data_IF_048773438304
#
_entry.id   IF_048773438304
#
_cell.length_a   1.000
_cell.length_b   1.000
_cell.length_c   1.000
_cell.angle_alpha   90.00
_cell.angle_beta   90.00
_cell.angle_gamma   90.00
#
_symmetry.space_group_name_H-M   'P 1'
#
loop_
_entity.id
_entity.type
_entity.pdbx_description
1 polymer ?
#
# COMPACT_ATOMS: atom_id res chain seq x y z
N UNK A 1 32.11 -17.30 28.58
CA UNK A 1 31.79 -16.39 28.32
C UNK A 1 33.03 -14.94 28.17
N UNK A 2 32.85 -14.54 26.61
CA UNK A 2 33.57 -13.38 26.65
C UNK A 2 33.25 -12.71 27.00
N UNK A 3 33.46 -11.45 27.29
CA UNK A 3 33.38 -10.53 28.28
C UNK A 3 33.37 -9.12 26.90
N UNK A 4 31.84 -8.82 26.66
CA UNK A 4 31.71 -7.74 25.63
C UNK A 4 32.44 -6.41 26.67
N UNK A 5 33.21 -5.73 25.60
CA UNK A 5 33.80 -4.41 26.15
C UNK A 5 32.71 -3.47 26.78
N UNK A 6 32.64 -3.42 28.02
CA UNK A 6 32.18 -2.40 29.11
C UNK A 6 32.52 -1.30 28.09
N UNK A 7 31.77 -0.75 27.23
CA UNK A 7 31.88 0.95 27.03
C UNK A 7 31.49 1.34 28.45
N UNK A 8 31.40 2.22 28.91
CA UNK A 8 31.51 3.30 30.15
C UNK A 8 29.65 3.68 29.63
N UNK A 9 28.63 3.78 30.40
CA UNK A 9 27.61 3.74 30.47
C UNK A 9 27.62 5.13 31.70
N UNK A 10 28.34 5.69 32.03
CA UNK A 10 28.13 6.77 32.79
C UNK A 10 27.92 7.94 32.33
N UNK A 11 27.42 8.63 32.64
CA UNK A 11 26.47 10.07 32.20
C UNK A 11 27.81 11.05 32.15
N UNK A 12 29.28 10.44 32.85
CA UNK A 12 30.13 11.47 32.56
C UNK A 12 30.94 11.67 31.21
N UNK A 13 30.64 10.77 30.75
CA UNK A 13 31.49 10.62 28.97
C UNK A 13 30.12 11.97 28.36
N UNK A 14 29.29 12.30 28.58
CA UNK A 14 28.31 12.90 27.42
C UNK A 14 28.59 14.35 26.90
N UNK A 15 29.87 14.83 27.77
CA UNK A 15 30.43 16.87 28.01
C UNK A 15 30.78 16.64 26.43
N UNK A 16 30.14 16.53 25.42
CA UNK A 16 30.22 17.25 24.29
C UNK A 16 29.12 16.81 23.09
N UNK A 17 28.08 17.77 23.52
CA UNK A 17 26.79 17.84 22.50
C UNK A 17 27.19 18.32 20.79
N UNK A 18 28.36 18.71 20.55
CA UNK A 18 28.89 18.98 19.53
C UNK A 18 29.87 17.39 18.37
N UNK A 19 29.00 17.50 17.05
CA UNK A 19 29.77 16.45 16.62
C UNK A 19 31.26 16.53 16.34
N UNK A 20 31.96 15.71 17.00
CA UNK A 20 33.43 15.81 17.02
C UNK A 20 34.51 15.41 15.53
N UNK A 21 33.11 14.98 14.29
CA UNK A 21 34.21 14.74 13.09
C UNK A 21 33.58 15.41 12.10
N UNK A 22 34.30 15.82 11.11
CA UNK A 22 33.59 16.26 9.77
C UNK A 22 33.96 15.33 8.66
N UNK A 23 33.63 14.10 8.61
CA UNK A 23 34.08 13.34 7.14
C UNK A 23 33.77 12.03 7.39
N UNK A 24 33.92 10.91 6.47
CA UNK A 24 33.29 9.33 7.08
C UNK A 24 33.50 9.17 8.57
N UNK A 25 32.65 8.77 9.19
CA UNK A 25 32.89 8.14 10.55
C UNK A 25 33.85 7.05 10.75
N UNK A 26 35.49 7.51 10.72
CA UNK A 26 36.73 6.45 10.86
C UNK A 26 36.45 5.71 12.58
N UNK A 27 36.03 4.49 12.92
CA UNK A 27 36.05 4.31 13.61
C UNK A 27 37.39 3.76 13.91
N UNK A 28 38.52 4.10 14.90
CA UNK A 28 39.22 3.59 15.08
C UNK A 28 39.96 2.10 15.14
N UNK A 29 41.59 1.20 14.63
CA UNK A 29 41.55 0.48 14.39
C UNK A 29 40.88 -0.29 15.05
N UNK A 30 39.51 -1.17 14.70
CA UNK A 30 39.23 -2.73 15.78
C UNK A 30 39.98 -3.18 16.08
N UNK A 31 40.32 -3.86 17.49
CA UNK A 31 41.42 -5.07 17.61
C UNK A 31 41.01 -6.09 17.05
N UNK A 32 41.91 -6.99 16.59
CA UNK A 32 41.72 -8.16 15.90
C UNK A 32 41.08 -9.10 17.19
N UNK A 33 39.91 -9.79 16.81
CA UNK A 33 39.16 -10.81 17.46
C UNK A 33 39.38 -12.21 17.83
N UNK A 34 40.68 -12.50 17.64
CA UNK A 34 41.80 -13.35 17.80
C UNK A 34 43.09 -12.92 17.06
N UNK A 35 44.05 -13.90 17.71
CA UNK A 35 45.30 -13.92 16.99
C UNK A 35 45.71 -14.75 15.97
N UNK A 36 44.35 -15.22 15.38
CA UNK A 36 44.29 -16.03 14.33
C UNK A 36 43.68 -14.68 13.10
N UNK A 37 43.40 -14.20 13.15
CA UNK A 37 43.08 -12.99 12.32
C UNK A 37 43.95 -12.60 11.51
N UNK A 38 43.65 -12.68 10.23
CA UNK A 38 44.86 -12.10 9.30
C UNK A 38 44.96 -10.30 8.99
N UNK A 39 46.12 -10.16 9.14
CA UNK A 39 46.36 -8.69 9.49
C UNK A 39 45.66 -7.95 8.69
N UNK A 40 45.74 -8.16 7.40
CA UNK A 40 44.71 -7.70 6.07
C UNK A 40 43.00 -7.44 6.35
N UNK A 41 42.73 -7.91 7.66
CA UNK A 41 41.54 -7.75 8.23
C UNK A 41 41.12 -6.69 9.37
N UNK A 42 40.20 -6.20 9.28
CA UNK A 42 39.29 -5.65 9.94
C UNK A 42 37.98 -6.43 10.96
N UNK A 43 37.23 -6.05 11.75
CA UNK A 43 36.03 -6.98 12.55
C UNK A 43 35.66 -5.45 12.12
N UNK A 44 34.49 -5.65 11.78
CA UNK A 44 33.16 -4.80 11.00
C UNK A 44 32.48 -4.94 12.69
N UNK A 45 33.00 -4.45 13.67
CA UNK A 45 31.88 -3.63 15.10
C UNK A 45 30.74 -3.15 14.84
N UNK A 46 30.13 -2.76 13.77
CA UNK A 46 29.03 -2.10 13.11
C UNK A 46 27.53 -2.48 13.25
N UNK A 47 27.55 -4.21 13.20
CA UNK A 47 26.07 -4.64 13.70
C UNK A 47 26.76 -5.95 14.25
N UNK A 48 25.47 -6.82 14.83
CA UNK A 48 25.55 -7.66 15.98
C UNK A 48 26.16 -9.00 14.68
N UNK A 49 26.43 -8.75 13.51
CA UNK A 49 26.97 -10.00 12.41
C UNK A 49 28.68 -10.15 12.66
N UNK A 50 28.84 -8.90 13.27
CA UNK A 50 30.69 -8.76 13.08
C UNK A 50 31.35 -9.39 12.19
N UNK A 51 31.38 -8.80 11.15
CA UNK A 51 31.54 -9.57 9.65
C UNK A 51 33.48 -8.86 9.77
N UNK A 52 33.68 -9.95 9.51
CA UNK A 52 35.52 -9.94 8.83
C UNK A 52 35.47 -8.87 7.62
N UNK A 53 36.40 -7.99 7.20
CA UNK A 53 36.30 -7.51 6.23
C UNK A 53 37.49 -7.22 5.62
N UNK A 54 37.95 -8.27 4.78
CA UNK A 54 39.13 -7.72 3.94
C UNK A 54 39.64 -6.40 3.67
N UNK A 55 41.27 -5.96 3.30
CA UNK A 55 41.09 -4.63 3.17
C UNK A 55 41.21 -4.65 1.50
N UNK A 56 40.53 -3.58 0.91
CA UNK A 56 39.67 -3.30 -0.14
C UNK A 56 38.67 -4.00 -0.33
N UNK A 57 38.02 -4.04 0.37
CA UNK A 57 36.21 -4.79 0.62
C UNK A 57 35.59 -4.08 1.06
N UNK A 58 34.32 -4.32 0.82
CA UNK A 58 33.05 -4.01 1.43
C UNK A 58 33.08 -5.39 2.35
N UNK A 59 32.00 -5.18 3.66
CA UNK A 59 31.67 -6.47 4.49
C UNK A 59 30.20 -6.58 3.75
N UNK A 60 29.30 -7.59 4.16
CA UNK A 60 28.24 -8.38 4.45
C UNK A 60 27.12 -7.46 3.71
N UNK A 61 26.90 -6.23 4.41
CA UNK A 61 26.39 -5.08 4.32
C UNK A 61 26.04 -4.22 3.28
N UNK A 62 27.30 -4.35 2.31
CA UNK A 62 28.30 -3.10 1.46
C UNK A 62 28.20 -1.55 2.16
N UNK A 63 27.73 -1.47 3.43
CA UNK A 63 27.22 0.17 3.76
C UNK A 63 28.80 0.10 4.06
N UNK A 64 29.91 -0.88 4.99
CA UNK A 64 31.07 -0.42 5.68
C UNK A 64 32.17 -1.22 4.53
N UNK A 65 33.34 -0.56 4.69
CA UNK A 65 34.82 -0.94 3.78
C UNK A 65 35.96 -1.13 4.68
N UNK A 66 36.89 -2.02 4.55
CA UNK A 66 38.13 -2.11 4.96
C UNK A 66 39.15 -1.16 3.82
N UNK A 67 39.66 -0.15 4.54
CA UNK A 67 40.56 1.15 3.87
C UNK A 67 41.93 1.07 5.27
N UNK A 68 43.04 0.47 4.71
CA UNK A 68 44.18 0.20 5.48
C UNK A 68 44.09 -0.01 6.94
N UNK A 69 43.32 -0.72 7.02
CA UNK A 69 43.01 -1.55 8.66
C UNK A 69 41.90 -0.81 9.17
N UNK A 70 41.31 0.63 9.23
CA UNK A 70 40.26 1.26 9.35
C UNK A 70 38.72 0.97 8.50
N UNK A 71 37.73 0.91 9.59
CA UNK A 71 36.38 0.32 9.03
C UNK A 71 35.68 2.02 8.37
N UNK A 72 35.23 1.97 7.34
CA UNK A 72 35.14 3.54 6.83
C UNK A 72 33.86 2.97 6.21
N UNK A 73 33.01 4.11 6.27
CA UNK A 73 31.58 3.93 5.86
C UNK A 73 31.36 4.29 4.07
N UNK A 74 30.78 3.12 3.50
CA UNK A 74 30.74 3.32 2.23
C UNK A 74 29.64 4.18 1.37
N UNK A 75 28.66 3.81 2.14
CA UNK A 75 27.34 4.39 2.28
C UNK A 75 26.75 5.70 2.76
N UNK A 76 26.58 6.99 2.14
CA UNK A 76 26.12 8.18 3.01
C UNK A 76 24.72 8.27 3.16
N UNK A 77 24.41 9.09 4.39
CA UNK A 77 23.29 8.88 4.82
C UNK A 77 22.21 10.21 3.63
N UNK A 78 20.88 9.35 3.09
CA UNK A 78 20.40 10.56 2.11
C UNK A 78 19.42 11.11 3.09
N UNK A 79 19.63 12.34 2.73
CA UNK A 79 18.33 13.73 2.84
C UNK A 79 18.22 13.54 1.79
N UNK A 80 16.40 13.87 1.58
CA UNK A 80 15.82 14.43 1.14
C UNK A 80 15.12 15.56 1.63
N UNK A 81 14.47 16.12 0.48
CA UNK A 81 14.20 17.45 0.37
C UNK A 81 12.44 17.39 -0.36
N UNK A 82 11.31 17.46 0.22
CA UNK A 82 10.11 18.24 -0.25
C UNK A 82 10.24 19.29 -1.26
N UNK A 83 9.80 18.95 -2.37
CA UNK A 83 9.96 20.28 -3.22
C UNK A 83 8.68 20.83 -3.64
N UNK A 84 7.54 20.34 -3.14
CA UNK A 84 6.04 21.16 -3.11
C UNK A 84 5.19 20.77 -2.01
N UNK A 85 3.99 21.25 -1.48
CA UNK A 85 2.97 20.30 -1.10
C UNK A 85 2.02 19.68 -1.45
N UNK A 86 2.19 18.78 -3.21
CA UNK A 86 2.03 17.58 -3.65
C UNK A 86 2.73 16.40 -3.04
N UNK A 87 4.05 16.48 -2.12
CA UNK A 87 4.76 15.51 -1.20
C UNK A 87 5.69 14.69 -2.64
N UNK A 88 6.18 15.42 -3.22
CA UNK A 88 7.15 15.18 -4.39
C UNK A 88 8.47 15.47 -3.68
N UNK A 89 9.31 14.18 -3.15
CA UNK A 89 10.24 14.28 -2.37
C UNK A 89 11.17 13.93 -3.48
N UNK A 90 12.83 14.58 -3.31
CA UNK A 90 13.96 14.39 -4.22
C UNK A 90 15.63 13.87 -3.38
N UNK A 91 15.92 12.86 -3.56
CA UNK A 91 17.43 13.02 -2.64
C UNK A 91 18.27 14.31 -2.67
N UNK A 92 18.00 14.72 -1.46
CA UNK A 92 19.04 16.11 -1.50
C UNK A 92 20.28 15.56 -1.49
N UNK A 93 21.63 15.64 -2.15
CA UNK A 93 22.27 15.62 -2.20
C UNK A 93 22.77 16.12 -1.34
N UNK A 94 23.45 16.24 0.05
CA UNK A 94 23.73 17.62 0.67
C UNK A 94 25.08 18.53 -0.17
N UNK A 95 24.55 19.12 -0.89
CA UNK A 95 25.65 20.36 -1.22
C UNK A 95 26.70 20.78 -0.38
N UNK A 96 27.88 20.59 -0.80
CA UNK A 96 28.97 21.67 0.54
C UNK A 96 28.27 22.95 0.73
N UNK A 97 27.58 23.41 1.78
CA UNK A 97 27.75 24.91 2.42
C UNK A 97 25.73 24.77 2.75
N UNK A 98 25.10 24.15 2.36
CA UNK A 98 23.66 24.85 2.61
C UNK A 98 23.23 23.64 3.39
N UNK A 99 23.87 23.61 4.18
CA UNK A 99 23.32 23.08 6.05
C UNK A 99 22.82 24.50 6.75
N UNK A 100 21.48 24.70 6.81
CA UNK A 100 21.40 25.82 8.12
C UNK A 100 22.25 25.68 9.30
N UNK A 101 22.38 26.85 9.81
CA UNK A 101 23.33 26.48 11.38
C UNK A 101 22.62 25.74 12.38
N UNK A 102 22.98 24.42 12.38
CA UNK A 102 22.20 23.18 12.78
C UNK A 102 22.52 21.63 12.07
N UNK A 103 22.93 21.71 11.37
CA UNK A 103 23.28 20.56 10.38
C UNK A 103 24.44 20.32 9.87
N UNK A 104 25.75 20.59 10.41
CA UNK A 104 27.26 19.96 10.28
C UNK A 104 27.45 18.69 10.49
N UNK A 105 28.13 17.88 9.54
CA UNK A 105 29.24 18.53 8.60
C UNK A 105 28.72 17.76 7.33
N UNK A 106 29.21 18.08 5.76
CA UNK A 106 29.71 17.35 4.76
C UNK A 106 30.44 18.23 3.82
N UNK A 107 31.19 17.41 3.01
CA UNK A 107 32.05 17.60 1.67
C UNK A 107 32.74 17.23 0.76
N UNK A 108 32.95 17.53 -0.72
CA UNK A 108 33.12 19.59 -1.07
C UNK A 108 33.11 18.72 -2.48
N UNK A 109 32.50 19.34 -3.10
CA UNK A 109 33.21 19.96 -4.79
C UNK A 109 31.84 21.16 -5.09
N UNK A 110 32.72 22.24 -6.34
CA UNK A 110 31.89 23.32 -6.55
C UNK A 110 31.00 22.73 -7.77
N UNK A 111 29.70 23.45 -7.54
CA UNK A 111 28.53 23.68 -8.29
C UNK A 111 27.78 24.55 -7.29
N UNK A 112 27.16 25.56 -8.84
CA UNK A 112 26.45 26.60 -7.71
C UNK A 112 24.94 26.17 -7.05
N UNK A 113 24.70 26.58 -5.93
CA UNK A 113 23.77 26.13 -5.08
C UNK A 113 22.63 26.57 -5.12
N UNK A 114 21.23 26.03 -5.22
CA UNK A 114 20.09 26.43 -4.98
C UNK A 114 20.01 26.64 -3.00
N UNK A 115 19.98 27.50 -2.58
CA UNK A 115 20.04 27.46 -0.98
C UNK A 115 18.28 26.65 -0.51
N UNK A 116 18.32 26.12 0.57
CA UNK A 116 17.48 25.66 0.83
C UNK A 116 16.89 26.81 1.88
N UNK A 117 15.48 27.22 1.40
CA UNK A 117 15.30 28.31 2.06
C UNK A 117 14.39 28.73 3.01
N UNK A 118 13.84 26.95 3.42
CA UNK A 118 13.09 27.08 4.89
C UNK A 118 13.37 25.47 5.16
N UNK A 119 13.94 25.31 6.43
CA UNK A 119 14.35 24.14 7.42
C UNK A 119 13.31 23.09 7.13
N UNK A 120 11.99 23.58 7.12
CA UNK A 120 10.53 22.71 6.78
C UNK A 120 10.56 21.51 5.90
N UNK A 121 10.92 21.95 4.49
CA UNK A 121 11.31 20.97 3.26
C UNK A 121 12.54 20.30 3.53
N UNK A 122 13.09 20.24 4.60
CA UNK A 122 14.28 18.59 4.41
C UNK A 122 13.76 17.65 5.39
N UNK A 123 13.12 16.54 5.54
CA UNK A 123 13.26 15.51 6.10
C UNK A 123 14.85 14.80 5.63
N UNK A 124 14.78 14.07 6.84
CA UNK A 124 16.10 13.31 7.00
C UNK A 124 15.12 11.55 6.77
N UNK A 125 16.15 10.52 5.63
CA UNK A 125 15.37 9.57 5.49
C UNK A 125 16.49 8.22 6.10
N UNK A 126 15.52 7.75 6.32
CA UNK A 126 16.29 6.30 7.32
C UNK A 126 16.91 5.35 6.55
N UNK A 127 16.93 5.72 5.31
CA UNK A 127 17.67 4.63 4.03
C UNK A 127 18.82 5.36 3.97
N UNK A 128 19.88 3.82 3.94
CA UNK A 128 21.53 4.24 4.23
C UNK A 128 21.78 4.64 5.60
N UNK A 129 20.94 4.46 6.53
CA UNK A 129 20.64 5.23 8.27
C UNK A 129 22.40 4.04 8.37
N UNK A 130 21.80 2.78 8.12
CA UNK A 130 23.21 1.75 8.53
C UNK A 130 22.65 1.60 10.07
N UNK A 131 21.96 1.48 10.58
CA UNK A 131 22.04 0.49 12.14
C UNK A 131 21.54 -0.47 11.16
N UNK A 132 21.47 -2.03 12.38
CA UNK A 132 20.78 -3.06 12.08
C UNK A 132 20.25 -3.64 13.02
N UNK A 133 18.60 -4.13 12.55
CA UNK A 133 18.16 -4.34 13.75
C UNK A 133 18.31 -5.72 13.75
N UNK A 134 18.04 -6.20 15.10
CA UNK A 134 17.92 -5.18 16.61
C UNK A 134 19.43 -4.95 16.83
N UNK A 135 19.50 -4.11 17.54
CA UNK A 135 21.05 -3.82 17.88
C UNK A 135 20.94 -3.02 19.65
N UNK A 136 21.91 -2.65 20.20
CA UNK A 136 21.72 -2.22 21.27
C UNK A 136 22.49 -0.88 21.25
N UNK A 137 22.83 -0.24 19.79
CA UNK A 137 23.56 0.82 19.13
C UNK A 137 22.64 1.51 19.16
N UNK A 138 22.69 3.08 19.86
CA UNK A 138 21.57 3.94 19.49
C UNK A 138 21.59 4.20 18.10
N UNK A 139 20.40 5.32 17.49
CA UNK A 139 20.37 5.57 15.99
C UNK A 139 21.24 6.49 15.97
N UNK A 140 21.88 6.18 14.89
CA UNK A 140 23.50 7.41 14.21
C UNK A 140 23.12 8.10 13.97
N UNK A 141 21.86 8.66 14.03
CA UNK A 141 21.31 9.79 13.26
C UNK A 141 20.44 10.24 13.98
N UNK A 142 20.30 11.63 15.20
CA UNK A 142 19.12 11.82 15.88
C UNK A 142 19.36 13.38 15.40
N UNK A 143 18.55 13.61 14.88
CA UNK A 143 18.54 15.37 14.38
C UNK A 143 17.14 16.36 14.91
N UNK A 144 17.43 17.16 15.41
CA UNK A 144 16.59 18.58 15.93
C UNK A 144 16.55 19.50 14.86
N UNK A 145 14.90 19.66 14.59
CA UNK A 145 14.33 20.76 13.83
C UNK A 145 13.64 21.54 14.43
N UNK A 146 13.38 22.41 13.87
CA UNK A 146 11.45 23.04 14.34
C UNK A 146 10.59 22.89 13.26
N UNK A 147 9.11 22.34 13.46
CA UNK A 147 8.43 22.40 12.42
C UNK A 147 7.33 23.34 12.93
N UNK A 148 6.78 24.61 12.30
CA UNK A 148 5.81 25.59 12.82
C UNK A 148 5.54 25.90 14.08
N UNK A 149 7.06 26.20 14.91
CA UNK A 149 7.42 26.77 16.25
C UNK A 149 7.41 25.83 17.28
N UNK A 150 7.17 23.70 16.71
CA UNK A 150 7.38 22.69 17.56
C UNK A 150 8.37 22.68 17.31
N UNK A 151 8.83 21.72 18.23
CA UNK A 151 10.60 21.25 18.61
C UNK A 151 10.31 19.80 17.92
N UNK A 152 10.78 19.15 16.74
CA UNK A 152 10.68 18.26 16.37
C UNK A 152 12.34 17.45 16.53
N UNK A 153 12.49 16.14 16.99
CA UNK A 153 13.33 15.52 17.43
C UNK A 153 13.31 14.07 15.99
N UNK A 154 14.17 14.12 14.81
CA UNK A 154 13.82 12.62 14.14
C UNK A 154 15.09 12.04 14.94
N UNK A 155 14.19 11.08 14.84
CA UNK A 155 15.48 9.70 15.01
C UNK A 155 15.27 8.50 14.30
N UNK A 156 16.75 8.28 13.65
CA UNK A 156 16.86 7.33 12.55
C UNK A 156 16.98 6.37 12.42
N UNK A 157 16.36 5.46 12.37
CA UNK A 157 16.81 3.57 12.40
C UNK A 157 16.32 3.09 11.09
N UNK A 158 17.30 2.39 10.14
CA UNK A 158 16.88 1.51 9.09
C UNK A 158 16.64 -0.36 9.91
N UNK A 159 15.32 -0.18 9.45
CA UNK A 159 14.70 -1.99 9.18
C UNK A 159 15.41 -2.76 8.23
N UNK A 160 15.51 -4.06 8.22
CA UNK A 160 15.83 -4.97 7.87
C UNK A 160 14.69 -4.94 6.72
N UNK A 161 15.00 -5.20 5.47
CA UNK A 161 14.05 -5.53 4.06
C UNK A 161 13.38 -6.53 4.68
N UNK A 162 14.08 -7.51 4.94
CA UNK A 162 13.24 -9.21 5.42
C UNK A 162 11.84 -9.32 5.67
N UNK A 163 11.73 -7.61 6.12
CA UNK A 163 10.43 -7.58 7.47
C UNK A 163 9.81 -6.88 6.74
N UNK A 164 9.78 -6.68 5.41
CA UNK A 164 8.92 -5.41 4.67
C UNK A 164 8.05 -6.00 3.65
N UNK A 165 6.96 -6.00 3.67
CA UNK A 165 5.72 -6.55 2.62
C UNK A 165 4.87 -5.17 1.90
N UNK A 166 4.47 -5.73 0.93
CA UNK A 166 3.64 -4.68 0.44
C UNK A 166 2.17 -5.50 -0.06
N UNK A 167 1.29 -4.55 0.67
CA UNK A 167 -0.42 -4.49 0.35
C UNK A 167 -0.84 -4.44 -0.18
N UNK A 168 -1.39 -4.65 -1.79
CA UNK A 168 -1.68 -3.93 -2.82
C UNK A 168 -3.40 -4.58 -2.88
N UNK A 169 -4.03 -3.45 -3.13
CA UNK A 169 -5.68 -3.22 -3.59
C UNK A 169 -6.08 -3.37 -4.59
N UNK A 170 -6.78 -4.22 -5.10
CA UNK A 170 -7.24 -4.21 -6.84
C UNK A 170 -8.50 -4.42 -6.87
N UNK A 171 -9.10 -2.81 -6.42
CA UNK A 171 -10.46 -2.28 -6.94
C UNK A 171 -11.47 -2.23 -7.93
N UNK A 172 -11.25 -3.35 -8.42
CA UNK A 172 -12.09 -4.55 -9.61
C UNK A 172 -13.28 -5.02 -9.47
N UNK A 173 -14.33 -5.17 -10.01
CA UNK A 173 -15.24 -6.36 -9.55
C UNK A 173 -14.86 -7.23 -10.58
N UNK A 174 -13.73 -7.83 -10.89
CA UNK A 174 -13.17 -9.13 -10.94
C UNK A 174 -12.95 -9.70 -9.77
N UNK A 175 -13.07 -11.28 -9.88
CA UNK A 175 -12.83 -12.20 -8.71
C UNK A 175 -10.90 -12.62 -9.23
N UNK A 176 -10.42 -12.81 -8.26
CA UNK A 176 -9.04 -12.63 -7.94
C UNK A 176 -8.73 -13.66 -7.62
N UNK A 177 -9.48 -14.76 -6.71
CA UNK A 177 -8.96 -16.02 -6.44
C UNK A 177 -9.02 -15.99 -4.70
N UNK A 178 -9.20 -17.28 -4.39
CA UNK A 178 -10.08 -17.35 -2.96
C UNK A 178 -8.93 -16.70 -2.09
N UNK A 179 -9.57 -16.22 -0.53
CA UNK A 179 -8.72 -15.79 0.58
C UNK A 179 -7.81 -17.24 1.00
N UNK A 180 -6.09 -16.43 1.44
CA UNK A 180 -5.42 -17.60 1.66
C UNK A 180 -4.55 -18.25 0.62
N UNK A 181 -5.22 -18.10 -1.15
CA UNK A 181 -4.51 -18.76 -2.09
C UNK A 181 -3.63 -18.25 -1.52
N UNK A 182 -2.35 -19.09 -2.33
CA UNK A 182 -1.06 -18.30 -2.69
C UNK A 182 -0.83 -17.35 -3.76
N UNK A 183 0.13 -16.45 -3.92
CA UNK A 183 0.45 -15.70 -5.07
C UNK A 183 1.63 -16.19 -5.43
N UNK A 184 2.06 -16.71 -6.57
CA UNK A 184 3.40 -16.57 -7.28
C UNK A 184 3.93 -15.71 -8.28
N UNK A 185 5.14 -15.44 -8.49
CA UNK A 185 5.93 -14.94 -9.42
C UNK A 185 7.23 -15.61 -9.85
N UNK A 186 7.22 -15.77 -11.29
CA UNK A 186 8.32 -16.81 -11.59
C UNK A 186 7.98 -18.25 -11.31
N UNK A 187 6.77 -18.67 -10.72
CA UNK A 187 6.74 -20.13 -10.38
C UNK A 187 6.61 -20.43 -8.79
N UNK A 188 7.55 -19.73 -7.66
CA UNK A 188 7.54 -19.24 -6.69
C UNK A 188 6.48 -18.99 -5.48
N UNK A 189 6.14 -19.41 -4.79
CA UNK A 189 5.42 -18.35 -3.84
C UNK A 189 5.79 -17.29 -3.28
N UNK A 190 5.32 -16.07 -3.45
CA UNK A 190 5.83 -14.44 -3.12
C UNK A 190 4.54 -14.03 -2.15
N UNK A 191 3.53 -13.97 -1.61
CA UNK A 191 2.50 -13.85 -0.96
C UNK A 191 1.32 -14.50 -1.16
N UNK A 192 0.05 -14.13 -0.68
CA UNK A 192 -1.02 -14.85 -0.42
C UNK A 192 -1.96 -13.45 -0.80
N UNK A 193 -3.11 -14.38 -0.90
CA UNK A 193 -4.63 -13.77 -0.97
C UNK A 193 -4.87 -13.23 0.17
N UNK A 194 -4.62 -11.82 0.58
CA UNK A 194 -5.04 -11.45 2.35
C UNK A 194 -6.10 -11.35 1.90
N UNK A 195 -6.77 -10.70 3.15
CA UNK A 195 -8.32 -10.34 3.74
C UNK A 195 -8.85 -9.15 3.39
N UNK A 196 -10.24 -9.23 2.30
CA UNK A 196 -10.37 -8.14 1.72
C UNK A 196 -11.04 -7.24 2.32
N UNK A 197 -10.88 -5.78 2.03
CA UNK A 197 -11.32 -4.37 2.95
C UNK A 197 -12.05 -3.57 1.95
N UNK A 198 -13.38 -3.32 2.39
CA UNK A 198 -13.95 -2.36 1.83
C UNK A 198 -14.69 -2.99 0.71
N UNK A 199 -14.82 -3.75 -0.37
CA UNK A 199 -15.29 -4.61 -0.92
C UNK A 199 -14.37 -5.14 -1.97
N UNK A 200 -13.18 -5.15 -1.47
CA UNK A 200 -12.17 -5.37 -2.59
C UNK A 200 -10.85 -6.46 -2.36
N UNK A 201 -10.41 -7.11 -2.97
CA UNK A 201 -9.43 -8.30 -2.13
C UNK A 201 -8.32 -7.51 -2.58
N UNK A 202 -7.12 -8.54 -1.96
CA UNK A 202 -6.06 -7.33 -1.21
C UNK A 202 -5.20 -8.46 -1.33
N UNK A 203 -3.84 -8.15 -2.13
CA UNK A 203 -2.26 -9.01 -1.81
C UNK A 203 -1.78 -8.74 -0.72
N UNK A 204 -1.26 -9.99 -0.09
CA UNK A 204 0.05 -9.56 0.32
C UNK A 204 1.36 -10.08 0.18
N UNK A 205 2.31 -9.31 -0.23
CA UNK A 205 3.56 -9.52 -1.36
C UNK A 205 4.71 -9.63 -0.67
N UNK A 206 5.66 -10.51 -0.79
CA UNK A 206 6.91 -10.33 0.48
C UNK A 206 6.27 -11.17 1.81
N UNK A 207 7.66 -10.06 2.48
CA UNK A 207 7.60 -10.64 4.28
C UNK A 207 8.70 -11.78 4.35
N UNK A 208 8.60 -11.97 5.82
CA UNK A 208 9.61 -12.95 6.11
C UNK A 208 9.66 -14.04 5.84
N UNK A 209 8.73 -14.74 5.43
CA UNK A 209 8.31 -15.82 5.45
C UNK A 209 9.10 -16.44 4.33
N UNK A 210 8.59 -15.50 2.72
CA UNK A 210 9.07 -15.48 1.66
C UNK A 210 10.64 -15.01 1.52
N UNK A 211 10.94 -13.53 1.77
CA UNK A 211 12.08 -13.61 1.75
C UNK A 211 13.21 -14.22 2.24
N UNK A 212 13.31 -15.68 3.99
CA UNK A 212 13.81 -16.20 4.31
C UNK A 212 13.81 -17.32 4.82
N UNK A 213 12.20 -17.80 5.19
CA UNK A 213 11.71 -18.79 5.50
C UNK A 213 11.81 -20.04 4.81
N UNK A 214 11.39 -19.50 2.88
CA UNK A 214 11.13 -21.26 1.96
C UNK A 214 13.12 -21.14 1.87
N UNK A 215 12.76 -21.11 0.26
CA UNK A 215 13.72 -21.50 -0.19
C UNK A 215 15.08 -20.43 -0.87
N UNK A 216 16.18 -20.58 -0.79
CA UNK A 216 16.73 -19.78 -1.69
C UNK A 216 16.21 -19.07 -2.70
N UNK A 217 15.73 -19.94 -3.83
CA UNK A 217 15.09 -19.15 -5.02
C UNK A 217 13.53 -18.04 -4.67
N UNK A 218 12.95 -18.85 -3.68
CA UNK A 218 11.39 -18.48 -3.23
C UNK A 218 12.20 -16.84 -2.81
N UNK A 219 13.12 -17.03 -1.63
CA UNK A 219 13.74 -15.20 -1.00
C UNK A 219 14.05 -14.62 -2.17
N UNK A 220 14.98 -14.85 -3.34
CA UNK A 220 15.23 -14.25 -4.19
C UNK A 220 14.61 -13.74 -5.56
N UNK A 221 13.16 -14.56 -5.51
CA UNK A 221 11.92 -14.34 -6.45
C UNK A 221 11.23 -13.35 -5.71
N UNK A 222 11.06 -12.90 -4.65
CA UNK A 222 9.91 -12.60 -3.81
C UNK A 222 11.01 -11.30 -3.27
N UNK A 223 12.22 -10.83 -3.46
CA UNK A 223 13.28 -9.68 -3.56
C UNK A 223 13.16 -9.04 -5.09
N UNK A 224 13.27 -10.03 -5.82
CA UNK A 224 13.37 -9.29 -7.18
C UNK A 224 12.27 -8.63 -7.54
N UNK A 225 10.75 -9.45 -7.00
CA UNK A 225 9.59 -9.02 -7.39
C UNK A 225 9.43 -7.49 -6.77
N UNK A 226 10.10 -7.59 -5.26
CA UNK A 226 9.31 -6.15 -4.36
C UNK A 226 10.10 -5.08 -4.96
N UNK A 227 11.52 -5.55 -5.75
CA UNK A 227 12.32 -4.12 -5.90
C UNK A 227 11.66 -3.94 -7.83
N UNK A 228 11.22 -5.08 -8.62
CA UNK A 228 10.39 -4.65 -9.50
C UNK A 228 8.85 -3.61 -8.91
N UNK A 229 8.06 -3.46 -8.41
CA UNK A 229 7.53 -3.41 -7.94
C UNK A 229 7.69 -2.00 -7.08
N UNK A 230 9.27 -1.60 -6.42
CA UNK A 230 9.45 -0.47 -5.64
C UNK A 230 9.61 0.58 -6.66
N UNK A 231 10.25 0.07 -7.66
CA UNK A 231 11.01 0.65 -8.82
C UNK A 231 9.90 1.23 -10.07
N UNK A 232 8.42 0.90 -9.61
CA UNK A 232 7.37 0.92 -10.57
C UNK A 232 7.00 -0.01 -11.67
N UNK A 233 8.11 -0.98 -11.56
CA UNK A 233 8.25 -2.01 -12.99
C UNK A 233 6.88 -2.43 -12.81
N UNK A 234 6.45 -3.21 -14.06
CA UNK A 234 5.19 -4.22 -14.23
C UNK A 234 5.25 -5.58 -13.44
N UNK A 235 5.15 -6.34 -12.50
CA UNK A 235 4.81 -7.45 -12.19
C UNK A 235 4.03 -8.66 -12.72
N UNK A 236 4.36 -9.35 -13.53
CA UNK A 236 3.11 -10.94 -13.88
C UNK A 236 3.03 -11.23 -12.37
N UNK A 237 1.35 -11.88 -11.90
CA UNK A 237 1.31 -12.65 -10.98
C UNK A 237 0.25 -13.40 -11.25
N UNK A 238 0.43 -14.74 -10.33
CA UNK A 238 -0.82 -15.70 -10.30
C UNK A 238 -0.88 -16.08 -9.47
N UNK A 239 -2.32 -16.10 -9.02
CA UNK A 239 -2.91 -17.20 -7.64
C UNK A 239 -3.44 -18.34 -7.81
N UNK A 240 -3.11 -19.39 -7.01
CA UNK A 240 -3.36 -20.36 -7.09
C UNK A 240 -4.66 -20.73 -6.74
N UNK A 241 -5.81 -21.20 -7.55
CA UNK A 241 -6.74 -21.50 -8.45
C UNK A 241 -7.78 -19.84 -8.52
N UNK A 242 -6.95 -18.82 -9.08
CA UNK A 242 -7.45 -17.80 -9.35
C UNK A 242 -7.04 -17.24 -10.32
N UNK A 243 -6.81 -15.85 -10.57
CA UNK A 243 -6.74 -15.04 -11.98
C UNK A 243 -4.76 -14.96 -12.12
N UNK A 244 -4.82 -14.61 -13.50
CA UNK A 244 -3.54 -14.12 -13.50
C UNK A 244 -3.35 -12.49 -13.75
N UNK A 245 -2.63 -11.91 -13.38
CA UNK A 245 -2.41 -10.59 -12.91
C UNK A 245 -1.47 -9.95 -13.60
N UNK A 246 -1.28 -8.51 -13.88
CA UNK A 246 -0.32 -7.87 -13.91
C UNK A 246 -0.30 -6.88 -12.93
N UNK A 247 0.04 -6.03 -12.14
CA UNK A 247 0.25 -5.12 -11.44
C UNK A 247 1.22 -4.16 -11.41
N UNK A 248 1.24 -2.81 -11.40
CA UNK A 248 2.46 -1.69 -11.42
C UNK A 248 1.92 -0.41 -11.24
N UNK A 249 2.61 0.32 -10.43
CA UNK A 249 2.52 1.37 -9.85
C UNK A 249 2.42 2.88 -10.44
N UNK A 250 1.11 3.03 -10.36
CA UNK A 250 0.74 4.30 -11.18
C UNK A 250 -0.28 4.10 -12.70
N UNK A 251 0.00 2.36 -13.06
CA UNK A 251 -0.70 1.66 -14.19
C UNK A 251 -2.29 1.46 -13.59
N UNK A 252 -3.14 0.86 -14.52
CA UNK A 252 -4.42 0.40 -14.19
C UNK A 252 -3.80 -1.63 -14.30
N UNK A 253 -4.38 -1.94 -13.12
CA UNK A 253 -4.16 -3.57 -13.22
C UNK A 253 -4.53 -4.41 -14.55
N UNK A 254 -3.72 -5.54 -14.74
CA UNK A 254 -4.59 -6.45 -15.59
C UNK A 254 -4.58 -7.56 -15.07
N UNK A 255 -6.29 -7.88 -15.23
CA UNK A 255 -6.67 -9.37 -14.79
C UNK A 255 -7.36 -10.44 -16.03
N UNK A 256 -6.52 -11.25 -15.89
CA UNK A 256 -6.68 -12.44 -16.42
C UNK A 256 -6.44 -12.06 -18.53
N UNK A 257 -5.44 -11.01 -18.70
CA UNK A 257 -5.30 -10.30 -19.72
C UNK A 257 -6.34 -9.16 -20.32
N UNK A 258 -6.98 -8.70 -19.45
CA UNK A 258 -8.09 -7.54 -19.35
C UNK A 258 -7.49 -6.15 -18.50
N UNK A 259 -6.79 -5.09 -19.46
CA UNK A 259 -6.74 -3.66 -18.65
C UNK A 259 -7.67 -3.42 -17.91
N UNK A 260 -8.04 -3.37 -16.81
CA UNK A 260 -9.38 -2.61 -15.54
C UNK A 260 -9.38 -0.98 -15.95
N UNK A 261 -10.61 -0.56 -16.65
CA UNK A 261 -11.00 0.55 -16.76
C UNK A 261 -11.70 1.62 -15.86
N UNK A 262 -11.96 1.14 -14.75
CA UNK A 262 -12.55 1.66 -14.00
C UNK A 262 -12.76 0.88 -11.95
N UNK A 263 -13.09 1.73 -10.98
CA UNK A 263 -12.75 1.68 -9.91
C UNK A 263 -13.41 0.92 -9.15
N UNK A 264 -13.99 0.13 -8.34
CA UNK A 264 -15.04 -0.03 -7.13
C UNK A 264 -15.00 1.46 -6.40
N UNK A 265 -15.86 2.21 -6.45
CA UNK A 265 -16.26 3.04 -5.53
C UNK A 265 -16.41 2.33 -3.96
N UNK A 266 -16.92 1.85 -3.98
CA UNK A 266 -17.20 0.45 -2.35
C UNK A 266 -18.35 -0.44 -2.83
N UNK A 267 -18.42 -0.97 -1.72
CA UNK A 267 -19.86 -2.12 -1.76
C UNK A 267 -21.12 -1.00 -1.80
N UNK A 268 -21.85 -2.31 -2.62
CA UNK A 268 -22.74 -1.54 -2.77
C UNK A 268 -24.21 -0.43 -2.26
N UNK A 269 -23.82 -1.14 -0.98
CA UNK A 269 -24.36 0.03 0.03
C UNK A 269 -23.74 1.21 0.23
N UNK A 270 -22.14 1.23 0.01
CA UNK A 270 -21.52 2.34 0.35
C UNK A 270 -22.17 3.57 -1.34
N UNK A 271 -22.16 2.70 -2.63
CA UNK A 271 -22.54 3.36 -3.75
C UNK A 271 -24.12 4.18 -3.53
N UNK A 272 -24.76 3.34 -2.79
CA UNK A 272 -26.16 4.37 -2.82
C UNK A 272 -25.63 4.92 -1.21
N UNK A 273 -25.24 5.17 -0.41
CA UNK A 273 -25.18 5.99 0.30
C UNK A 273 -24.18 7.69 -0.43
N UNK A 274 -23.92 7.32 -1.49
CA UNK A 274 -22.76 8.62 -2.33
C UNK A 274 -23.63 9.13 -3.59
N UNK A 275 -24.54 7.98 -4.00
CA UNK A 275 -25.40 8.31 -5.30
C UNK A 275 -26.96 8.64 -4.83
N UNK A 276 -27.31 8.54 -4.03
CA UNK A 276 -29.09 8.31 -3.98
C UNK A 276 -29.54 9.70 -4.28
N UNK A 277 -28.74 10.59 -4.44
CA UNK A 277 -29.39 12.48 -3.92
C UNK A 277 -29.11 12.45 -5.89
N UNK A 278 -28.19 11.72 -6.52
CA UNK A 278 -28.54 11.46 -7.94
C UNK A 278 -29.16 11.29 -8.37
N UNK A 279 -29.73 9.73 -8.19
CA UNK A 279 -30.99 9.29 -8.35
C UNK A 279 -32.22 9.88 -7.79
N UNK A 280 -32.26 10.57 -7.26
CA UNK A 280 -33.41 11.03 -6.39
C UNK A 280 -34.59 11.97 -7.45
N UNK A 281 -35.91 10.92 -7.52
CA UNK A 281 -37.18 11.77 -8.92
C UNK A 281 -36.78 10.94 -9.80
N UNK A 282 -35.76 10.52 -10.04
CA UNK A 282 -35.13 10.02 -11.80
C UNK A 282 -35.78 8.55 -11.87
N UNK A 283 -35.52 7.61 -10.61
CA UNK A 283 -35.98 6.21 -10.40
C UNK A 283 -36.79 5.99 -9.35
N UNK A 284 -37.54 5.07 -8.90
CA UNK A 284 -38.09 4.49 -7.46
C UNK A 284 -37.36 3.77 -6.66
N UNK A 285 -36.59 2.45 -7.43
CA UNK A 285 -36.03 1.92 -6.76
C UNK A 285 -34.28 2.06 -7.24
N UNK A 286 -33.28 1.85 -6.66
CA UNK A 286 -31.94 1.47 -6.91
C UNK A 286 -31.38 0.33 -6.38
N UNK A 287 -31.03 -0.82 -7.27
CA UNK A 287 -30.29 -1.73 -6.05
C UNK A 287 -28.90 -1.75 -7.31
N UNK A 288 -27.92 -1.85 -5.94
CA UNK A 288 -26.42 -1.96 -6.61
C UNK A 288 -25.99 -3.01 -5.93
N UNK A 289 -25.76 -3.88 -7.01
CA UNK A 289 -24.77 -5.17 -7.33
C UNK A 289 -23.94 -5.33 -7.18
N UNK A 290 -23.49 -6.03 -5.59
CA UNK A 290 -22.16 -6.39 -5.00
C UNK A 290 -22.20 -7.83 -4.62
N UNK A 291 -20.86 -8.19 -4.64
CA UNK A 291 -20.78 -9.55 -3.85
C UNK A 291 -20.29 -9.70 -2.72
N UNK A 292 -20.16 -8.44 -1.88
CA UNK A 292 -19.45 -8.36 -0.53
C UNK A 292 -21.34 -7.39 -0.16
N UNK A 293 -21.74 -6.25 -0.49
CA UNK A 293 -22.73 -6.31 0.16
C UNK A 293 -23.79 -4.93 -0.98
N UNK A 294 -25.14 -5.97 -1.39
CA UNK A 294 -25.71 -5.82 -2.15
C UNK A 294 -26.65 -3.92 -1.64
N UNK A 295 -26.75 -3.58 -2.22
CA UNK A 295 -27.90 -2.20 -1.52
C UNK A 295 -29.12 -2.11 -2.29
N UNK A 296 -30.15 -1.49 -1.66
CA UNK A 296 -31.51 -1.46 -1.87
C UNK A 296 -31.59 0.10 -1.64
N UNK A 297 -31.89 0.76 -2.24
CA UNK A 297 -31.93 2.28 -2.24
C UNK A 297 -33.10 2.61 -1.25
N UNK A 298 -34.72 2.37 -0.90
CA UNK A 298 -35.85 2.70 -0.93
C UNK A 298 -35.72 2.36 0.49
N UNK A 299 -35.01 1.12 0.97
CA UNK A 299 -35.32 0.72 2.57
C UNK A 299 -33.63 1.29 3.16
N UNK A 300 -32.34 1.71 2.19
CA UNK A 300 -31.73 2.45 2.78
C UNK A 300 -31.65 3.31 3.08
N UNK A 301 -31.07 3.78 4.62
CA UNK A 301 -30.82 5.39 5.42
C UNK A 301 -30.82 6.46 4.56
N UNK A 302 -30.31 6.38 3.28
CA UNK A 302 -29.81 7.44 2.24
C UNK A 302 -31.16 7.68 1.64
N UNK A 303 -32.40 6.66 1.02
CA UNK A 303 -33.60 6.84 0.45
C UNK A 303 -34.50 7.31 1.81
N UNK A 304 -34.46 6.81 2.93
CA UNK A 304 -34.86 7.19 3.80
C UNK A 304 -34.84 8.76 4.29
N UNK A 305 -33.74 9.19 4.34
CA UNK A 305 -33.65 10.60 4.40
C UNK A 305 -33.69 11.46 3.32
N UNK A 306 -34.35 10.62 1.95
CA UNK A 306 -34.79 11.68 1.08
C UNK A 306 -36.20 11.49 0.68
N UNK A 307 -36.79 10.91 1.58
CA UNK A 307 -38.37 10.50 1.85
C UNK A 307 -38.81 9.77 0.32
N UNK A 308 -38.20 8.37 0.02
CA UNK A 308 -38.16 7.85 -0.50
C UNK A 308 -39.12 6.78 -0.03
N UNK A 309 -40.41 6.50 -0.81
CA UNK A 309 -41.41 5.66 -0.57
C UNK A 309 -40.57 4.09 -0.86
N UNK A 310 -41.05 2.83 0.26
CA UNK A 310 -40.94 1.95 0.25
C UNK A 310 -41.72 1.04 -1.28
N UNK A 311 -40.44 0.41 -2.00
CA UNK A 311 -40.88 -0.21 -2.91
C UNK A 311 -41.50 -1.67 -2.94
N UNK A 312 -41.54 -2.24 -1.43
CA UNK A 312 -41.94 -3.56 -1.22
C UNK A 312 -40.98 -4.56 -2.18
N UNK A 313 -39.82 -4.37 -2.89
CA UNK A 313 -38.96 -4.96 -3.31
C UNK A 313 -38.67 -6.29 -2.46
N UNK A 314 -38.33 -7.54 -2.84
CA UNK A 314 -37.69 -8.92 -1.73
C UNK A 314 -36.68 -9.16 -2.40
N UNK A 315 -35.33 -9.10 -1.97
CA UNK A 315 -33.96 -9.80 -2.62
C UNK A 315 -33.89 -11.28 -1.50
N UNK A 316 -33.25 -11.91 -2.45
CA UNK A 316 -32.81 -13.39 -1.96
C UNK A 316 -31.59 -13.61 -0.89
N UNK A 317 -30.64 -12.69 -0.96
CA UNK A 317 -29.70 -12.73 0.20
C UNK A 317 -30.16 -12.64 1.39
N UNK A 318 -29.21 -12.50 2.44
CA UNK A 318 -29.53 -12.31 3.95
C UNK A 318 -29.15 -10.82 4.33
N UNK A 319 -30.79 -10.24 4.30
CA UNK A 319 -30.67 -8.49 5.39
C UNK A 319 -29.84 -8.41 5.90
N UNK A 320 -28.95 -7.58 6.51
CA UNK A 320 -28.09 -7.55 8.04
C UNK A 320 -28.85 -6.44 8.10
N UNK A 321 -29.51 -5.05 7.95
CA UNK A 321 -29.96 -3.54 7.71
C UNK A 321 -30.72 -3.32 6.77
N UNK A 322 -31.65 -2.38 6.76
CA UNK A 322 -32.26 -2.03 5.97
C UNK A 322 -31.65 -1.38 4.46
N UNK A 323 -31.96 -2.32 3.84
CA UNK A 323 -31.17 -1.62 2.29
C UNK A 323 -30.10 -2.20 1.94
N UNK A 324 -29.14 -3.22 3.22
CA UNK A 324 -27.86 -4.02 2.91
C UNK A 324 -28.63 -5.18 3.40
N UNK A 325 -27.46 -6.22 1.79
CA UNK A 325 -27.89 -7.55 1.70
C UNK A 325 -26.76 -8.07 1.68
N UNK A 326 -26.11 -8.97 2.34
CA UNK A 326 -25.33 -10.34 1.92
C UNK A 326 -25.21 -11.45 1.23
N UNK A 327 -24.92 -11.92 0.46
CA UNK A 327 -24.72 -12.88 -0.03
C UNK A 327 -26.19 -13.30 -1.18
N UNK A 328 -26.38 -12.55 -1.60
CA UNK A 328 -27.31 -12.54 -3.20
C UNK A 328 -27.10 -13.54 -4.22
N UNK A 329 -25.97 -13.56 -4.01
CA UNK A 329 -25.27 -14.26 -5.04
C UNK A 329 -23.49 -14.96 -4.50
N UNK A 330 -22.97 -15.65 -5.84
CA UNK A 330 -21.56 -16.22 -5.04
C UNK A 330 -20.75 -15.17 -5.70
N UNK A 331 -19.32 -14.81 -5.32
CA UNK A 331 -17.93 -14.47 -6.07
C UNK A 331 -18.11 -14.43 -7.25
N UNK A 332 -17.57 -14.11 -8.16
CA UNK A 332 -17.16 -14.42 -10.31
C UNK A 332 -16.87 -12.90 -10.62
N UNK A 333 -17.14 -13.40 -11.91
CA UNK A 333 -16.96 -12.30 -12.98
C UNK A 333 -18.37 -12.19 -13.63
N UNK A 334 -19.18 -11.87 -13.24
CA UNK A 334 -20.52 -11.53 -13.85
C UNK A 334 -20.86 -10.17 -13.04
N UNK A 335 -22.38 -9.52 -12.80
CA UNK A 335 -22.44 -8.32 -12.39
C UNK A 335 -21.76 -8.27 -10.62
N UNK A 336 -21.05 -6.88 -10.91
CA UNK A 336 -20.38 -6.56 -9.41
C UNK A 336 -19.92 -7.33 -8.67
N UNK A 337 -18.94 -8.43 -9.59
CA UNK A 337 -18.22 -9.36 -9.36
C UNK A 337 -18.87 -10.72 -8.32
N UNK A 338 -19.90 -10.68 -8.78
CA UNK A 338 -20.88 -11.90 -8.37
C UNK A 338 -20.55 -12.94 -9.88
N UNK A 339 -21.36 -14.43 -9.18
CA UNK A 339 -21.19 -15.50 -10.49
C UNK A 339 -22.84 -15.26 -11.23
N UNK A 340 -23.90 -14.21 -11.37
CA UNK A 340 -24.63 -13.70 -12.04
C UNK A 340 -24.64 -12.81 -13.35
N UNK A 341 -25.05 -13.53 -14.38
CA UNK A 341 -25.19 -12.69 -15.63
C UNK A 341 -26.57 -11.63 -15.85
N UNK A 342 -27.68 -12.47 -14.97
CA UNK A 342 -28.80 -11.73 -14.97
C UNK A 342 -29.24 -11.29 -13.77
N UNK A 343 -29.07 -9.64 -13.72
CA UNK A 343 -28.82 -8.73 -12.49
C UNK A 343 -30.90 -9.36 -12.06
N UNK A 344 -31.84 -9.34 -12.05
CA UNK A 344 -32.81 -10.26 -12.19
C UNK A 344 -32.87 -11.27 -11.20
N UNK A 345 -31.99 -12.10 -11.20
CA UNK A 345 -31.30 -13.33 -10.83
C UNK A 345 -31.69 -13.56 -8.73
N UNK A 346 -31.25 -12.21 -8.60
CA UNK A 346 -31.27 -11.99 -7.65
C UNK A 346 -32.66 -11.15 -6.53
N UNK A 347 -33.60 -11.08 -7.19
CA UNK A 347 -34.72 -10.66 -6.79
C UNK A 347 -35.89 -11.40 -6.95
N UNK A 348 -36.48 -11.87 -5.67
CA UNK A 348 -37.79 -12.97 -5.60
C UNK A 348 -38.76 -12.26 -5.88
N UNK A 349 -39.13 -10.77 -6.07
CA UNK A 349 -40.60 -10.38 -6.57
C UNK A 349 -40.73 -8.74 -5.70
N UNK A 350 -41.67 -8.38 -5.83
CA UNK A 350 -42.18 -7.57 -5.19
C UNK A 350 -43.28 -7.99 -4.23
N UNK A 351 -44.04 -6.70 -3.06
CA UNK A 351 -45.03 -6.62 -2.09
C UNK A 351 -46.32 -6.13 -2.89
N UNK A 352 -47.49 -6.46 -3.12
CA UNK A 352 -48.78 -6.34 -3.99
C UNK A 352 -49.40 -4.99 -3.29
N UNK A 353 -49.24 -5.51 -1.85
CA UNK A 353 -49.79 -4.29 -1.14
C UNK A 353 -49.16 -3.48 -1.07
N UNK A 354 -47.63 -2.92 -1.68
CA UNK A 354 -46.68 -1.98 -1.60
C UNK A 354 -46.00 -1.66 -2.88
N UNK A 355 -46.13 -2.28 -3.89
CA UNK A 355 -45.65 -1.97 -5.21
C UNK A 355 -46.93 -1.21 -6.13
N UNK A 356 -46.49 -1.23 -7.48
CA UNK A 356 -47.53 -0.58 -7.62
C UNK A 356 -46.90 -0.89 -9.91
N UNK A 357 -47.85 -0.89 -10.83
CA UNK A 357 -47.40 -0.69 -12.01
C UNK A 357 -46.88 -0.03 -12.38
N UNK A 358 -45.63 0.05 -13.37
CA UNK A 358 -44.96 1.32 -13.74
C UNK A 358 -43.69 1.79 -12.75
N UNK A 359 -43.96 1.01 -11.51
CA UNK A 359 -42.41 1.45 -10.65
C UNK A 359 -41.22 1.19 -11.38
N UNK A 360 -40.42 2.37 -11.26
CA UNK A 360 -39.13 2.67 -12.21
C UNK A 360 -38.06 1.89 -11.00
N UNK A 361 -37.30 0.97 -11.48
CA UNK A 361 -35.97 0.29 -10.67
C UNK A 361 -34.75 0.74 -11.84
N UNK A 362 -33.64 0.68 -11.60
CA UNK A 362 -32.12 0.63 -12.16
C UNK A 362 -31.35 -0.24 -11.42
N UNK A 363 -31.04 -1.09 -12.29
CA UNK A 363 -29.99 -1.82 -11.21
C UNK A 363 -28.85 -1.25 -11.84
N UNK A 364 -27.69 -1.33 -10.96
CA UNK A 364 -26.45 -1.00 -11.36
C UNK A 364 -24.59 -2.03 -10.90
N UNK A 365 -24.48 -1.75 -10.94
CA UNK A 365 -23.04 -2.55 -10.44
C UNK A 365 -21.56 -1.43 -9.66
N UNK A 366 -20.93 -2.17 -8.88
CA UNK A 366 -20.15 -0.80 -7.82
C UNK A 366 -19.15 0.15 -8.81
N UNK A 367 -19.12 -0.37 -10.17
CA UNK A 367 -18.09 0.28 -11.36
C UNK A 367 -19.01 1.15 -11.75
N UNK A 368 -20.41 0.96 -12.09
CA UNK A 368 -21.10 0.83 -13.42
C UNK A 368 -20.66 0.31 -14.25
N UNK A 369 -19.93 -0.42 -14.52
CA UNK A 369 -19.92 -1.75 -15.96
C UNK A 369 -21.09 -1.89 -16.38
N UNK A 370 -21.76 -2.23 -15.05
CA UNK A 370 -22.87 -3.37 -15.42
C UNK A 370 -24.44 -1.95 -15.09
N UNK A 371 -25.44 -1.67 -16.12
CA UNK A 371 -26.15 -1.19 -15.71
C UNK A 371 -27.44 -1.19 -16.27
N UNK A 372 -28.77 -1.50 -16.03
CA UNK A 372 -30.04 -1.60 -16.60
C UNK A 372 -31.43 -1.41 -16.14
N UNK A 373 -32.36 -0.79 -16.55
CA UNK A 373 -33.60 -0.01 -16.14
C UNK A 373 -34.58 -0.59 -16.73
N UNK A 374 -35.43 -1.06 -15.98
CA UNK A 374 -37.05 -1.83 -15.79
C UNK A 374 -37.69 -0.86 -15.04
N UNK A 375 -39.03 -1.17 -15.23
CA UNK A 375 -40.20 -0.91 -14.79
C UNK A 375 -41.39 -2.18 -14.94
N UNK A 376 -42.34 -2.35 -13.75
CA UNK A 376 -42.95 -3.17 -13.41
C UNK A 376 -43.99 -2.89 -14.09
N UNK A 377 -44.72 -4.39 -14.82
CA UNK A 377 -46.19 -4.24 -15.44
C UNK A 377 -47.11 -4.69 -14.58
N UNK A 378 -48.18 -4.68 -15.09
CA UNK A 378 -49.73 -4.82 -14.32
C UNK A 378 -49.41 -6.32 -13.36
N UNK A 379 -48.79 -7.28 -13.63
CA UNK A 379 -48.35 -7.88 -12.83
C UNK A 379 -47.23 -8.23 -11.79
N UNK A 380 -46.77 -7.22 -11.66
CA UNK A 380 -45.11 -6.39 -10.96
C UNK A 380 -44.17 -7.36 -11.17
N UNK A 381 -44.05 -7.77 -12.65
CA UNK A 381 -42.76 -8.00 -13.19
C UNK A 381 -41.84 -6.98 -13.65
N UNK A 382 -40.47 -6.98 -13.56
CA UNK A 382 -39.46 -6.11 -13.83
C UNK A 382 -39.76 -6.39 -15.68
N UNK A 383 -39.95 -5.46 -15.96
CA UNK A 383 -40.01 -5.43 -17.80
C UNK A 383 -38.64 -4.47 -18.17
N UNK A 384 -37.63 -5.03 -19.03
CA UNK A 384 -36.95 -4.15 -19.38
C UNK A 384 -36.99 -3.13 -20.37
N UNK A 385 -36.43 -1.71 -19.81
CA UNK A 385 -37.31 -0.48 -20.80
C UNK A 385 -35.40 -0.07 -21.44
N UNK A 386 -35.49 1.15 -22.22
CA UNK A 386 -34.06 1.98 -22.41
C UNK A 386 -33.73 2.70 -21.29
N UNK A 387 -32.51 2.59 -21.29
CA UNK A 387 -32.23 3.89 -19.96
C UNK A 387 -32.44 5.00 -20.57
N UNK A 388 -33.03 5.94 -19.06
CA UNK A 388 -32.94 7.26 -19.50
C UNK A 388 -31.89 7.76 -19.11
N UNK A 389 -31.34 9.14 -19.56
CA UNK A 389 -30.91 10.17 -19.72
C UNK A 389 -29.78 10.48 -18.36
N UNK A 390 -30.99 10.75 -17.14
CA UNK A 390 -30.39 11.20 -16.15
C UNK A 390 -29.79 9.67 -15.15
N UNK A 391 -30.63 8.92 -15.11
CA UNK A 391 -29.93 7.76 -14.69
C UNK A 391 -28.45 7.13 -14.94
N UNK A 392 -28.41 7.55 -16.87
CA UNK A 392 -27.24 7.07 -17.31
C UNK A 392 -25.79 7.90 -17.22
N UNK A 393 -26.27 8.60 -17.05
CA UNK A 393 -25.47 10.08 -16.15
C UNK A 393 -24.84 9.73 -14.81
N UNK A 394 -25.46 9.41 -14.02
CA UNK A 394 -25.27 8.99 -12.73
C UNK A 394 -24.24 7.81 -12.94
N UNK A 395 -24.70 6.17 -13.72
CA UNK A 395 -24.00 5.43 -13.95
C UNK A 395 -22.35 5.59 -14.24
N UNK A 396 -22.28 6.72 -15.69
CA UNK A 396 -21.37 6.91 -16.54
C UNK A 396 -20.43 7.83 -14.99
N UNK A 397 -21.24 8.44 -14.01
CA UNK A 397 -20.06 9.33 -12.98
C UNK A 397 -19.45 7.97 -11.65
N UNK A 398 -20.41 7.12 -11.76
CA UNK A 398 -19.79 5.61 -11.13
C UNK A 398 -18.47 5.30 -11.38
N UNK A 399 -18.67 5.13 -13.05
CA UNK A 399 -17.29 4.79 -13.88
C UNK A 399 -16.41 5.71 -14.56
N UNK A 400 -16.77 6.95 -13.83
CA UNK A 400 -15.63 8.27 -13.72
C UNK A 400 -14.61 8.08 -12.34
N UNK A 401 -14.53 6.93 -11.27
CA UNK A 401 -14.05 7.38 -9.95
C UNK A 401 -12.99 6.93 -10.17
#
# INVERSE_FOLDING_TARGET
MTEHTKIDHSMDNLDDTTSSTSGPTVLEKSKPRSEKMASNKVECNACPVLCQITEGRTGACDRWGNEDGNLVRIDPVILMRRLDDTGLATRHEPVAGDAPEGLVNARTRDAEANAVSDPNDLFVSGIGSGTTYPDYKPAPFIVSSKANDVDMVTVVTEGIFSYCSFKVKIDTDRYLGPEQSNIRFKGEIVGHVTTAEYGSQMLSLGGVHHLTGGSKKEGRMTCDMMMALGNKEAVELSIDGGAQLVVQAGKAPIVDGVEEKRMRVGCGSAAIGIFAKQWFGHTDEVVVVDDHITGVLSEHQAGRCLDIPPTGIKMKGRKSTPGRYFQVANPGNGWGGTDISDPLAIIDGFNPDVAWPGLRMLITSTTGEHAEYYELDDDLKPQRKPMPDALQKTVDRIGEN
#
